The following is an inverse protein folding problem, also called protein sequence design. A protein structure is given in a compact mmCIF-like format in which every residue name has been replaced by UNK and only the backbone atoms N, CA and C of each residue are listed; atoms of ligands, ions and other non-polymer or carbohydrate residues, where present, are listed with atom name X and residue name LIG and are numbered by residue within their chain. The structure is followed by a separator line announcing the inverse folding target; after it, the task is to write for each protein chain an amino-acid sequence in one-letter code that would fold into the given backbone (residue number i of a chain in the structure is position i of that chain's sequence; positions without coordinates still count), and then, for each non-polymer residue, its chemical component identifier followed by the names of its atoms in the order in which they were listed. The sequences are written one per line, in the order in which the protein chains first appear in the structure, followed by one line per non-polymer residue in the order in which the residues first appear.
data_IF_291332641770
#
_entry.id   IF_291332641770
#
_cell.length_a   1.000
_cell.length_b   1.000
_cell.length_c   1.000
_cell.angle_alpha   90.00
_cell.angle_beta   90.00
_cell.angle_gamma   90.00
#
_symmetry.space_group_name_H-M   'P 1'
#
loop_
_entity.id
_entity.type
_entity.pdbx_description
1 polymer ?
#
# COMPACT_ATOMS: atom_id res chain seq x y z
N UNK A 1 -31.22 25.59 -5.62
CA UNK A 1 -31.85 25.64 -4.30
C UNK A 1 -32.58 24.33 -4.68
N UNK A 2 -32.10 22.94 -3.84
CA UNK A 2 -32.14 21.73 -4.08
C UNK A 2 -33.52 21.26 -3.59
N UNK A 3 -34.94 21.62 -3.59
CA UNK A 3 -36.03 20.95 -3.21
C UNK A 3 -35.86 19.71 -2.59
N UNK A 4 -35.48 19.54 -1.40
CA UNK A 4 -35.41 17.95 -0.80
C UNK A 4 -36.66 17.68 -0.61
N UNK A 5 -37.08 16.30 -0.93
CA UNK A 5 -38.47 15.84 -0.82
C UNK A 5 -38.63 15.07 0.68
N UNK A 6 -39.87 15.52 1.69
CA UNK A 6 -39.13 15.20 2.84
C UNK A 6 -40.40 13.84 3.31
N UNK A 7 -41.45 13.65 2.17
CA UNK A 7 -41.81 12.29 2.39
C UNK A 7 -41.26 10.64 2.09
N UNK A 8 -41.16 10.11 3.38
CA UNK A 8 -40.47 8.93 3.98
C UNK A 8 -41.01 8.00 3.17
N UNK A 9 -41.94 7.83 2.59
CA UNK A 9 -42.85 6.34 2.04
C UNK A 9 -41.98 6.75 0.22
N UNK A 10 -42.32 8.06 -0.35
CA UNK A 10 -41.91 8.62 -1.20
C UNK A 10 -40.13 8.00 -1.56
N UNK A 11 -39.27 8.69 -0.58
CA UNK A 11 -37.79 8.85 -0.46
C UNK A 11 -37.59 7.08 -0.58
N UNK A 12 -38.66 5.92 0.36
CA UNK A 12 -37.90 4.58 0.30
C UNK A 12 -38.17 3.78 -0.91
N UNK A 13 -39.15 4.43 -1.68
CA UNK A 13 -39.59 3.96 -3.08
C UNK A 13 -38.69 4.46 -4.56
N UNK A 14 -38.28 6.17 -4.05
CA UNK A 14 -37.36 6.65 -5.29
C UNK A 14 -36.22 5.94 -4.85
N UNK A 15 -35.63 5.98 -3.58
CA UNK A 15 -34.40 4.90 -3.04
C UNK A 15 -34.29 3.46 -3.71
N UNK A 16 -35.44 3.30 -3.61
CA UNK A 16 -35.43 1.32 -4.08
C UNK A 16 -35.74 1.38 -5.97
N UNK A 17 -35.38 2.81 -6.28
CA UNK A 17 -35.88 2.58 -7.93
C UNK A 17 -34.16 3.34 -8.67
N UNK A 18 -34.10 4.33 -7.70
CA UNK A 18 -32.96 5.24 -7.86
C UNK A 18 -31.62 4.63 -7.74
N UNK A 19 -30.81 4.31 -8.54
CA UNK A 19 -28.89 4.10 -8.05
C UNK A 19 -28.69 5.24 -7.62
N UNK A 20 -28.66 5.03 -6.22
CA UNK A 20 -28.14 6.66 -6.07
C UNK A 20 -28.22 6.67 -4.66
N UNK A 21 -28.80 5.64 -3.77
CA UNK A 21 -29.00 6.18 -1.89
C UNK A 21 -28.94 4.90 -1.76
N UNK A 22 -28.53 3.89 -1.50
CA UNK A 22 -29.24 2.78 -1.09
C UNK A 22 -29.63 3.25 0.71
N UNK A 23 -30.92 2.95 1.24
CA UNK A 23 -30.67 3.60 2.23
C UNK A 23 -30.79 3.15 3.86
N UNK A 24 -29.80 1.66 3.40
CA UNK A 24 -29.05 1.06 4.48
C UNK A 24 -27.43 1.63 4.44
N UNK A 25 -27.16 2.26 3.58
CA UNK A 25 -26.20 2.98 3.65
C UNK A 25 -26.27 4.41 4.19
N UNK A 26 -27.26 4.83 4.33
CA UNK A 26 -27.66 6.45 4.59
C UNK A 26 -26.30 6.27 6.35
N UNK A 27 -26.70 5.42 7.23
CA UNK A 27 -25.93 5.46 8.66
C UNK A 27 -24.87 5.59 8.50
N UNK A 28 -24.14 4.80 7.49
CA UNK A 28 -22.53 4.68 6.95
C UNK A 28 -22.06 6.02 6.64
N UNK A 29 -23.32 7.27 5.85
CA UNK A 29 -22.88 8.64 5.01
C UNK A 29 -23.18 9.28 6.56
N UNK A 30 -24.21 9.21 7.41
CA UNK A 30 -24.15 10.19 8.69
C UNK A 30 -23.15 9.55 9.13
N UNK A 31 -22.41 8.78 10.04
CA UNK A 31 -21.56 8.30 10.65
C UNK A 31 -20.44 8.78 10.07
N UNK A 32 -19.88 9.03 9.13
CA UNK A 32 -18.43 9.98 8.41
C UNK A 32 -18.67 11.57 8.70
N UNK A 33 -20.18 11.68 7.98
CA UNK A 33 -20.52 13.22 8.29
C UNK A 33 -19.99 14.16 9.58
N UNK A 34 -20.76 12.89 10.54
CA UNK A 34 -20.32 13.68 12.44
C UNK A 34 -18.96 13.32 12.37
N UNK A 35 -17.92 12.53 11.70
CA UNK A 35 -16.62 12.82 11.86
C UNK A 35 -15.98 14.00 11.93
N UNK A 36 -16.73 14.98 10.87
CA UNK A 36 -16.15 15.73 10.23
C UNK A 36 -16.70 17.06 11.39
N UNK A 37 -17.26 16.73 12.61
CA UNK A 37 -17.39 18.07 13.12
C UNK A 37 -16.78 18.45 14.57
N UNK A 38 -15.60 17.37 14.97
CA UNK A 38 -15.28 17.87 16.23
C UNK A 38 -13.46 18.44 15.89
N UNK A 39 -13.87 20.08 16.08
CA UNK A 39 -12.87 20.51 16.25
C UNK A 39 -11.34 20.23 15.34
N UNK A 40 -11.23 20.95 13.64
CA UNK A 40 -11.01 21.59 12.76
C UNK A 40 -9.84 20.21 12.65
N UNK A 41 -9.01 19.88 13.42
CA UNK A 41 -8.28 18.47 12.98
C UNK A 41 -8.53 17.23 14.12
N UNK A 42 -9.59 17.21 15.14
CA UNK A 42 -9.48 16.00 15.35
C UNK A 42 -10.71 15.06 15.76
N UNK A 43 -10.62 14.46 14.57
CA UNK A 43 -11.48 13.33 13.98
C UNK A 43 -11.91 12.04 15.49
N UNK A 44 -12.75 12.09 15.97
CA UNK A 44 -12.98 10.55 16.54
C UNK A 44 -13.69 9.85 15.60
N UNK A 45 -12.71 8.62 15.40
CA UNK A 45 -12.76 7.70 14.32
C UNK A 45 -13.90 6.71 15.50
N UNK A 46 -14.32 6.46 14.41
CA UNK A 46 -15.45 4.96 15.07
C UNK A 46 -14.69 3.64 15.38
N UNK A 47 -15.10 3.28 16.12
CA UNK A 47 -14.10 1.79 16.20
C UNK A 47 -14.00 1.03 15.04
N UNK A 48 -15.17 1.03 14.31
CA UNK A 48 -14.77 0.03 13.42
C UNK A 48 -13.58 0.34 12.01
N UNK A 49 -13.51 1.90 12.00
CA UNK A 49 -11.97 2.23 11.31
C UNK A 49 -10.63 2.06 12.49
N UNK A 50 -10.84 1.85 13.82
CA UNK A 50 -9.51 1.96 14.35
C UNK A 50 -8.06 1.28 14.01
N UNK A 51 -9.09 -0.55 13.45
CA UNK A 51 -8.34 -1.38 12.90
C UNK A 51 -6.83 -0.64 12.08
N UNK A 52 -7.84 0.19 11.13
CA UNK A 52 -7.01 0.59 9.79
C UNK A 52 -6.24 1.93 10.36
N UNK A 53 -5.82 2.57 11.57
CA UNK A 53 -5.25 3.82 11.75
C UNK A 53 -3.91 3.60 12.28
N UNK A 54 -2.75 3.99 11.74
CA UNK A 54 -1.62 3.79 12.27
C UNK A 54 -1.10 3.25 13.15
N UNK A 55 -0.27 2.39 14.02
CA UNK A 55 -0.24 1.36 15.10
C UNK A 55 1.00 2.71 16.09
N UNK A 56 1.33 3.45 15.54
CA UNK A 56 1.93 4.28 16.05
C UNK A 56 1.19 5.58 16.83
N UNK A 57 -0.02 5.99 15.92
CA UNK A 57 -0.83 7.05 16.46
C UNK A 57 -2.23 6.29 18.03
N UNK A 58 -2.26 5.29 17.39
CA UNK A 58 -3.05 4.52 18.38
C UNK A 58 -2.37 4.98 20.25
N UNK A 59 -0.93 4.39 20.12
CA UNK A 59 -0.71 4.26 21.19
C UNK A 59 0.18 5.57 21.59
N UNK A 60 0.24 6.74 20.85
CA UNK A 60 1.00 7.60 21.51
C UNK A 60 -0.25 9.18 21.85
N UNK A 61 -1.55 9.05 21.36
CA UNK A 61 -2.33 10.11 21.66
C UNK A 61 -4.02 9.34 21.83
N UNK A 62 -4.40 9.41 23.67
CA UNK A 62 -5.76 8.87 23.49
C UNK A 62 -6.85 9.87 23.15
N UNK A 63 -6.69 10.63 22.55
CA UNK A 63 -7.56 11.70 22.25
C UNK A 63 -7.43 11.44 19.83
N UNK A 64 -7.59 10.32 19.87
CA UNK A 64 -7.57 9.30 18.48
C UNK A 64 -7.45 10.76 17.22
N UNK A 65 -6.02 10.67 16.47
CA UNK A 65 -5.80 11.18 15.54
C UNK A 65 -5.02 10.48 14.42
N UNK A 66 -6.21 9.21 13.93
CA UNK A 66 -5.91 8.46 12.75
C UNK A 66 -5.37 9.65 11.39
N UNK A 67 -4.45 9.89 10.80
CA UNK A 67 -4.09 10.57 9.61
C UNK A 67 -4.08 9.52 8.49
N UNK A 68 -5.34 8.95 7.72
CA UNK A 68 -5.74 8.44 6.64
C UNK A 68 -4.70 9.27 5.91
N UNK A 69 -3.57 9.97 5.98
CA UNK A 69 -2.74 10.69 5.10
C UNK A 69 -2.66 9.62 3.63
N UNK A 70 -2.35 8.48 3.72
CA UNK A 70 -2.50 7.39 2.68
C UNK A 70 -3.89 7.59 1.66
N UNK A 71 -5.00 8.03 2.38
CA UNK A 71 -6.03 8.08 1.77
C UNK A 71 -5.93 9.48 0.47
N UNK A 72 -4.95 10.19 0.55
CA UNK A 72 -4.46 11.20 -0.10
C UNK A 72 -5.94 12.17 -0.10
N UNK A 73 -6.90 12.13 0.66
CA UNK A 73 -7.48 13.07 0.66
C UNK A 73 -7.67 14.71 1.71
N UNK A 74 -7.82 15.36 1.06
CA UNK A 74 -7.74 17.35 1.60
C UNK A 74 -8.48 17.14 2.99
N UNK A 75 -7.54 17.42 3.75
CA UNK A 75 -7.64 17.36 5.00
C UNK A 75 -8.62 18.45 5.76
N UNK A 76 -9.01 19.32 5.36
CA UNK A 76 -10.18 20.35 5.54
C UNK A 76 -10.99 20.44 5.32
N UNK A 77 -11.79 19.23 3.97
CA UNK A 77 -12.84 19.22 3.21
C UNK A 77 -13.15 18.01 3.35
N UNK A 78 -14.81 18.28 3.57
CA UNK A 78 -15.85 16.91 3.83
C UNK A 78 -15.38 16.16 2.31
N UNK A 79 -14.71 15.13 2.37
CA UNK A 79 -14.66 14.22 1.00
C UNK A 79 -15.27 12.97 1.03
N UNK A 80 -16.36 12.92 0.02
CA UNK A 80 -17.23 11.42 0.24
C UNK A 80 -16.39 10.40 -0.55
N UNK A 81 -15.41 10.74 -1.26
CA UNK A 81 -14.35 9.53 -1.70
C UNK A 81 -13.78 8.89 -0.37
N UNK A 82 -13.85 9.61 1.49
CA UNK A 82 -13.21 8.92 2.22
C UNK A 82 -14.15 7.33 2.34
N UNK A 83 -15.59 7.16 1.64
CA UNK A 83 -16.18 6.27 2.09
C UNK A 83 -16.31 5.00 1.22
N UNK A 84 -15.83 5.55 -0.07
CA UNK A 84 -15.38 4.42 -1.43
C UNK A 84 -14.12 3.74 -0.97
N UNK A 85 -13.50 4.55 -0.23
CA UNK A 85 -11.88 4.26 -0.03
C UNK A 85 -11.56 3.20 0.97
N UNK A 86 -12.47 3.29 2.18
CA UNK A 86 -12.30 2.65 3.34
C UNK A 86 -13.37 1.33 3.22
N UNK A 87 -14.15 1.44 2.25
CA UNK A 87 -14.55 0.36 1.52
C UNK A 87 -13.59 -0.76 0.84
N UNK A 88 -12.77 -0.26 -0.13
CA UNK A 88 -11.77 -0.64 -0.43
C UNK A 88 -10.51 -0.95 0.97
N UNK A 89 -9.88 0.12 1.47
CA UNK A 89 -9.42 -0.70 2.60
C UNK A 89 -9.64 -1.96 3.71
N UNK A 90 -11.15 -1.75 3.71
CA UNK A 90 -11.99 -2.77 4.71
C UNK A 90 -11.96 -4.30 3.91
N UNK A 91 -11.39 -4.51 2.36
CA UNK A 91 -11.66 -5.41 1.59
C UNK A 91 -12.84 -5.84 1.35
N UNK A 92 -14.00 -5.19 1.12
CA UNK A 92 -15.77 -5.07 1.14
C UNK A 92 -15.76 -4.18 -0.25
N UNK A 93 -15.87 -5.63 -1.42
CA UNK A 93 -16.09 -5.89 -2.79
C UNK A 93 -17.61 -5.45 -2.88
N UNK A 94 -18.63 -5.91 -1.91
CA UNK A 94 -19.49 -5.54 -2.13
C UNK A 94 -19.88 -3.72 -1.80
N UNK A 95 -19.63 -3.74 -0.33
CA UNK A 95 -19.61 -2.19 -0.32
C UNK A 95 -19.20 -1.22 -1.36
N UNK A 96 -18.05 -1.54 -1.75
CA UNK A 96 -17.46 -1.01 -2.57
C UNK A 96 -18.63 -1.18 -4.20
N UNK A 97 -18.64 -1.82 -4.71
CA UNK A 97 -19.29 -1.93 -5.98
C UNK A 97 -20.90 -0.94 -5.34
N UNK A 98 -21.50 -1.03 -3.83
CA UNK A 98 -22.39 0.19 -4.31
C UNK A 98 -22.09 1.40 -3.88
N UNK A 99 -21.04 1.57 -2.99
CA UNK A 99 -20.76 3.11 -3.15
C UNK A 99 -20.25 3.68 -4.45
N UNK A 100 -19.48 2.93 -5.80
CA UNK A 100 -19.21 3.25 -6.92
C UNK A 100 -20.20 3.67 -7.77
N UNK A 101 -21.81 3.48 -7.43
CA UNK A 101 -22.75 3.61 -7.85
C UNK A 101 -23.22 5.28 -7.67
N UNK A 102 -22.72 5.82 -6.41
CA UNK A 102 -23.27 7.25 -6.07
C UNK A 102 -22.17 7.90 -5.89
N UNK A 103 -20.90 7.53 -5.85
CA UNK A 103 -19.88 8.17 -5.20
C UNK A 103 -18.66 8.11 -6.41
N UNK A 104 -18.28 8.96 -7.14
CA UNK A 104 -17.00 8.89 -8.20
C UNK A 104 -15.70 8.78 -7.00
N UNK A 105 -14.78 7.92 -7.66
CA UNK A 105 -13.98 7.69 -7.17
C UNK A 105 -12.67 7.44 -8.29
N UNK A 106 -11.15 8.18 -8.25
CA UNK A 106 -10.45 7.81 -9.19
C UNK A 106 -9.98 6.84 -9.25
N UNK A 107 -9.95 5.92 -10.65
CA UNK A 107 -9.54 4.83 -10.48
C UNK A 107 -8.47 4.21 -10.13
N UNK A 108 -7.28 5.16 -10.43
CA UNK A 108 -5.67 5.09 -10.02
C UNK A 108 -5.74 4.52 -8.52
N UNK A 109 -6.78 5.36 -7.72
CA UNK A 109 -6.88 5.81 -6.06
C UNK A 109 -6.79 4.12 -5.06
N UNK A 110 -7.79 3.88 -6.10
CA UNK A 110 -8.72 2.00 -6.03
C UNK A 110 -7.92 1.38 -6.07
N UNK A 111 -6.85 1.47 -7.04
CA UNK A 111 -5.93 0.45 -7.06
C UNK A 111 -4.84 0.29 -6.44
N UNK A 112 -4.70 1.39 -6.11
CA UNK A 112 -3.29 1.79 -5.13
C UNK A 112 -3.67 1.12 -4.28
N UNK A 113 -4.66 1.38 -4.02
CA UNK A 113 -5.15 1.04 -2.42
C UNK A 113 -6.01 -0.88 -2.05
N UNK A 114 -5.97 -0.90 -3.16
CA UNK A 114 -6.37 -2.72 -2.91
C UNK A 114 -4.90 -2.89 -3.28
N UNK A 115 -4.42 -2.74 -3.88
CA UNK A 115 -2.48 -2.71 -3.96
C UNK A 115 -1.88 -3.41 -2.58
N UNK A 116 -1.88 -2.28 -2.22
CA UNK A 116 -1.12 -1.21 -0.23
C UNK A 116 -2.19 -2.69 0.51
N UNK A 117 -3.34 -2.89 0.44
CA UNK A 117 -4.11 -3.70 1.21
C UNK A 117 -4.34 -5.51 1.21
N UNK A 118 -3.61 -5.57 -0.05
CA UNK A 118 -3.38 -6.84 -0.42
C UNK A 118 -5.04 -7.36 -0.76
N UNK A 119 -5.78 -6.43 -1.47
CA UNK A 119 -7.23 -7.21 -1.93
C UNK A 119 -7.22 -7.65 -3.43
N UNK A 120 -6.72 -8.72 -3.38
CA UNK A 120 -6.73 -9.27 -5.55
C UNK A 120 -8.16 -9.29 -5.86
N UNK A 121 -8.96 -9.63 -5.16
CA UNK A 121 -10.39 -9.75 -5.28
C UNK A 121 -10.69 -8.20 -6.22
N UNK A 122 -10.41 -7.34 -5.06
CA UNK A 122 -10.95 -5.89 -5.71
C UNK A 122 -10.13 -5.25 -6.50
N UNK A 123 -8.89 -5.62 -7.22
CA UNK A 123 -7.92 -5.05 -7.50
C UNK A 123 -8.26 -5.52 -9.26
N UNK A 124 -8.42 -7.49 -9.03
CA UNK A 124 -9.32 -7.60 -10.04
C UNK A 124 -10.22 -7.15 -10.75
N UNK A 125 -11.61 -6.81 -10.18
CA UNK A 125 -12.95 -6.57 -10.32
C UNK A 125 -12.85 -5.03 -10.92
N UNK A 126 -11.73 -3.69 -10.13
CA UNK A 126 -11.60 -2.78 -10.75
C UNK A 126 -11.39 -2.85 -12.20
N UNK A 127 -10.06 -3.69 -12.45
CA UNK A 127 -9.52 -4.10 -14.05
C UNK A 127 -10.30 -4.89 -14.65
N UNK A 128 -11.00 -5.18 -14.64
CA UNK A 128 -12.39 -6.22 -15.40
C UNK A 128 -12.97 -5.20 -15.64
N UNK A 129 -13.69 -4.50 -14.65
CA UNK A 129 -15.00 -3.99 -15.19
C UNK A 129 -14.93 -2.01 -14.76
N UNK A 130 -14.11 -1.72 -14.93
CA UNK A 130 -13.79 -0.51 -14.59
C UNK A 130 -12.74 0.41 -15.26
N UNK A 131 -12.05 -0.60 -15.70
CA UNK A 131 -10.50 -0.11 -16.49
C UNK A 131 -11.22 0.04 -18.43
N UNK A 132 -11.64 1.32 -18.47
CA UNK A 132 -11.81 1.52 -19.89
C UNK A 132 -10.68 0.65 -20.87
N UNK A 133 -9.44 1.21 -20.78
CA UNK A 133 -8.57 1.10 -21.02
C UNK A 133 -7.47 0.77 -20.19
N UNK A 134 -6.34 -0.46 -20.97
CA UNK A 134 -5.19 -0.76 -20.63
C UNK A 134 -4.49 -0.40 -19.76
N UNK A 135 -4.05 0.69 -21.03
CA UNK A 135 -2.91 1.65 -21.13
C UNK A 135 -3.01 2.54 -19.91
N UNK A 136 -4.10 2.85 -19.69
CA UNK A 136 -4.23 4.07 -18.41
C UNK A 136 -3.93 3.36 -16.89
N UNK A 137 -3.46 2.40 -16.89
CA UNK A 137 -2.64 1.83 -15.70
C UNK A 137 -1.35 1.47 -15.87
N UNK A 138 -0.82 1.54 -17.06
CA UNK A 138 0.58 1.18 -16.99
C UNK A 138 1.39 2.14 -16.64
N UNK A 139 0.96 3.39 -16.15
CA UNK A 139 1.78 4.31 -16.06
C UNK A 139 2.15 4.46 -14.05
N UNK A 140 1.07 3.38 -13.74
CA UNK A 140 0.73 3.33 -12.09
C UNK A 140 2.12 1.99 -11.74
N UNK A 141 3.09 2.71 -10.30
CA UNK A 141 3.27 1.55 -10.06
C UNK A 141 2.68 0.85 -8.84
N UNK A 142 2.21 0.23 -9.55
CA UNK A 142 1.21 -0.93 -8.69
C UNK A 142 1.96 -2.03 -7.92
N UNK A 143 3.11 -2.28 -9.31
CA UNK A 143 3.97 -3.46 -8.64
C UNK A 143 4.84 -3.12 -7.49
N UNK A 144 5.20 -1.56 -7.20
CA UNK A 144 6.14 -1.14 -6.45
C UNK A 144 4.98 -1.06 -5.22
N UNK A 145 3.87 -0.81 -5.17
CA UNK A 145 3.27 -0.86 -3.84
C UNK A 145 2.71 -2.08 -3.40
N UNK A 146 2.67 -2.64 -4.15
CA UNK A 146 2.38 -4.24 -3.98
C UNK A 146 3.35 -4.69 -3.39
N UNK A 147 4.84 -4.62 -3.43
CA UNK A 147 6.29 -4.92 -3.09
C UNK A 147 6.47 -4.42 -1.99
N UNK A 148 6.14 -3.05 -1.68
CA UNK A 148 6.66 -2.71 -0.33
C UNK A 148 5.42 -3.06 0.75
N UNK A 149 4.41 -3.82 0.59
CA UNK A 149 3.33 -4.05 1.61
C UNK A 149 3.17 -5.67 1.51
N UNK A 150 4.30 -6.52 0.76
CA UNK A 150 4.64 -8.01 1.27
C UNK A 150 3.10 -8.67 0.02
N UNK A 151 2.57 -8.66 -0.30
CA UNK A 151 1.30 -8.84 -1.31
C UNK A 151 1.42 -9.24 -2.64
N UNK A 152 2.73 -10.44 -2.39
CA UNK A 152 3.03 -11.60 -3.41
C UNK A 152 2.06 -11.78 -4.55
N UNK A 153 0.96 -12.44 -4.08
CA UNK A 153 -0.07 -12.45 -5.29
C UNK A 153 -0.67 -11.82 -6.26
N UNK A 154 -0.56 -10.03 -5.76
CA UNK A 154 -1.41 -9.11 -6.43
C UNK A 154 0.36 -8.74 -7.14
N UNK A 155 1.33 -9.06 -6.67
CA UNK A 155 2.94 -8.69 -7.62
C UNK A 155 2.84 -9.62 -8.93
N UNK A 156 2.63 -10.63 -8.81
CA UNK A 156 2.53 -12.29 -9.88
C UNK A 156 1.47 -11.82 -10.46
N UNK A 157 0.68 -11.39 -10.23
CA UNK A 157 -1.50 -11.07 -10.94
C UNK A 157 -1.32 -10.19 -12.22
N UNK A 158 0.18 -8.84 -11.11
CA UNK A 158 0.23 -7.27 -12.12
C UNK A 158 1.24 -8.01 -13.49
N UNK A 159 2.13 -8.70 -12.84
CA UNK A 159 3.04 -9.22 -13.68
C UNK A 159 2.80 -10.27 -14.87
N UNK A 160 2.00 -11.39 -13.99
CA UNK A 160 2.11 -12.42 -15.11
C UNK A 160 0.51 -11.40 -16.77
N UNK A 161 -0.34 -10.65 -16.18
CA UNK A 161 -0.68 -9.55 -17.20
C UNK A 161 -0.47 -8.39 -17.57
N UNK A 162 0.96 -7.86 -17.55
CA UNK A 162 1.91 -6.59 -17.94
C UNK A 162 0.81 -5.23 -17.73
N UNK A 163 0.38 -5.29 -16.52
CA UNK A 163 -0.10 -4.32 -15.84
C UNK A 163 0.78 -3.57 -15.00
N UNK A 164 0.46 -2.42 -15.28
CA UNK A 164 1.62 -1.31 -14.10
C UNK A 164 2.92 -1.27 -14.63
N UNK A 165 3.75 -0.36 -13.79
CA UNK A 165 5.24 0.09 -14.04
C UNK A 165 5.85 -0.99 -12.57
N UNK A 166 7.09 -1.14 -13.04
CA UNK A 166 7.89 -1.59 -11.73
C UNK A 166 9.32 -0.86 -11.90
N UNK A 167 9.27 -0.13 -10.92
CA UNK A 167 10.57 0.41 -10.98
C UNK A 167 12.22 -0.25 -10.00
N UNK A 168 13.06 0.01 -9.37
CA UNK A 168 14.23 -0.22 -8.89
C UNK A 168 13.65 -0.28 -7.28
N UNK A 169 12.55 0.48 -6.87
CA UNK A 169 11.84 0.75 -5.48
C UNK A 169 11.06 -0.32 -5.01
N UNK A 170 10.54 -1.33 -6.15
CA UNK A 170 9.94 -1.65 -5.63
C UNK A 170 10.94 -3.16 -4.77
N UNK A 171 11.73 -3.80 -5.55
CA UNK A 171 13.19 -4.53 -4.45
C UNK A 171 13.52 -3.87 -3.70
N UNK A 172 13.92 -2.65 -3.69
CA UNK A 172 14.23 -1.76 -2.24
C UNK A 172 13.20 -1.42 -1.39
N UNK A 173 12.21 -1.46 -1.35
CA UNK A 173 11.04 -1.68 -0.84
C UNK A 173 10.42 -2.92 -0.25
N UNK A 174 10.36 -3.83 -0.96
CA UNK A 174 10.24 -5.13 -0.59
C UNK A 174 11.49 -6.00 0.35
N UNK A 175 12.93 -5.39 0.22
CA UNK A 175 13.75 -5.76 0.97
C UNK A 175 14.04 -4.82 2.34
N UNK A 176 13.53 -3.56 2.52
CA UNK A 176 13.73 -2.95 3.64
C UNK A 176 12.42 -3.33 4.41
N UNK A 177 11.61 -4.11 3.71
CA UNK A 177 10.28 -4.70 4.66
C UNK A 177 10.22 -5.85 4.59
N UNK A 178 11.70 -6.36 4.64
CA UNK A 178 11.71 -8.31 5.02
C UNK A 178 11.09 -8.67 3.77
N UNK A 179 10.25 -8.60 2.87
CA UNK A 179 9.47 -9.42 1.97
C UNK A 179 10.53 -10.39 1.12
N UNK A 180 11.20 -11.39 1.52
CA UNK A 180 11.92 -12.01 0.97
C UNK A 180 11.61 -12.94 -0.17
N UNK A 181 10.30 -13.33 -0.43
CA UNK A 181 9.69 -14.18 -1.62
C UNK A 181 9.69 -13.46 -2.65
N UNK A 182 8.77 -11.88 -2.24
CA UNK A 182 8.88 -10.83 -3.39
C UNK A 182 10.29 -10.30 -3.54
N UNK A 183 11.27 -10.01 -3.24
CA UNK A 183 12.58 -10.11 -3.63
C UNK A 183 13.17 -10.77 -4.46
N UNK A 184 13.49 -12.18 -4.13
CA UNK A 184 13.41 -13.67 -4.88
C UNK A 184 12.37 -13.50 -6.62
N UNK A 185 11.17 -13.50 -6.41
CA UNK A 185 10.42 -13.03 -7.63
C UNK A 185 10.69 -12.06 -8.48
N UNK A 186 11.00 -10.82 -7.74
CA UNK A 186 11.35 -9.93 -8.95
C UNK A 186 12.66 -10.12 -9.44
N UNK A 187 13.68 -10.34 -8.48
CA UNK A 187 15.21 -10.80 -8.71
C UNK A 187 15.37 -12.07 -9.87
N UNK A 188 14.25 -12.75 -10.14
CA UNK A 188 14.39 -13.92 -11.26
C UNK A 188 13.11 -13.43 -12.26
N UNK A 189 12.14 -12.33 -12.19
CA UNK A 189 11.46 -11.58 -13.69
C UNK A 189 11.36 -10.74 -13.52
N UNK A 190 12.29 -10.14 -13.10
CA UNK A 190 12.26 -8.63 -13.97
C UNK A 190 13.72 -8.07 -13.97
N UNK A 191 13.93 -7.15 -14.51
CA UNK A 191 15.36 -6.60 -14.82
C UNK A 191 15.74 -5.50 -14.41
N UNK A 192 14.63 -4.50 -13.74
CA UNK A 192 15.19 -3.21 -12.72
C UNK A 192 16.31 -3.83 -11.55
N UNK A 193 16.14 -4.45 -10.98
CA UNK A 193 16.72 -4.97 -10.16
C UNK A 193 16.83 -3.98 -8.68
N UNK A 194 17.91 -4.17 -8.31
CA UNK A 194 17.66 -3.04 -7.02
C UNK A 194 18.86 -2.43 -6.86
N UNK A 195 18.90 -1.53 -6.14
CA UNK A 195 20.04 -0.39 -5.46
C UNK A 195 20.67 -0.80 -4.35
N UNK A 196 21.65 0.21 -4.05
CA UNK A 196 22.27 0.18 -2.70
C UNK A 196 21.42 -0.32 -1.47
N UNK A 197 20.27 0.69 -1.78
CA UNK A 197 19.05 1.18 -0.70
C UNK A 197 18.81 -0.20 0.07
N UNK A 198 18.60 -1.58 -0.96
CA UNK A 198 17.58 -2.28 -0.60
C UNK A 198 17.99 -3.15 0.41
N UNK A 199 20.05 -3.49 0.04
CA UNK A 199 20.38 -4.12 1.13
C UNK A 199 20.87 -3.03 2.52
N UNK A 200 20.82 -1.70 2.72
CA UNK A 200 21.13 -1.10 3.37
C UNK A 200 19.48 -0.96 4.73
N UNK A 201 18.54 -1.14 3.87
CA UNK A 201 17.10 -0.75 4.06
C UNK A 201 17.09 -2.18 5.22
N UNK A 202 17.52 -3.58 4.54
CA UNK A 202 17.04 -4.72 5.40
C UNK A 202 18.12 -5.03 6.46
N UNK A 203 19.58 -4.10 5.89
CA UNK A 203 20.67 -4.41 7.21
C UNK A 203 19.84 -3.83 8.29
N UNK A 204 19.75 -2.39 8.32
CA UNK A 204 19.12 -1.76 8.95
C UNK A 204 17.45 -2.26 10.35
N UNK A 205 17.16 -3.14 9.44
CA UNK A 205 15.82 -3.52 10.42
C UNK A 205 15.87 -4.84 10.58
N UNK A 206 17.35 -5.56 10.31
CA UNK A 206 17.50 -6.74 10.72
C UNK A 206 17.11 -7.96 9.71
N UNK A 207 16.52 -7.59 8.39
CA UNK A 207 16.03 -8.98 7.45
C UNK A 207 17.26 -9.69 6.82
N UNK A 208 17.69 -10.57 7.94
CA UNK A 208 18.68 -11.22 7.30
C UNK A 208 18.87 -12.01 6.13
N UNK A 209 17.67 -12.83 6.20
CA UNK A 209 17.17 -14.09 4.98
C UNK A 209 17.61 -13.01 3.56
N UNK A 210 17.19 -11.77 3.43
CA UNK A 210 17.17 -10.70 2.44
C UNK A 210 18.68 -10.57 2.54
N UNK A 211 19.36 -10.20 3.56
CA UNK A 211 20.67 -9.49 3.16
C UNK A 211 21.74 -10.78 2.65
N UNK A 212 20.72 -12.19 2.82
CA UNK A 212 21.66 -13.35 2.20
C UNK A 212 21.34 -13.19 0.75
N UNK A 213 20.32 -13.25 0.12
CA UNK A 213 20.10 -13.54 -0.63
C UNK A 213 20.47 -12.70 -2.16
N UNK A 214 20.37 -11.16 -1.32
CA UNK A 214 20.70 -9.85 -1.78
C UNK A 214 22.39 -10.08 -2.33
N UNK A 215 23.37 -10.23 -1.09
CA UNK A 215 24.80 -10.70 -0.90
C UNK A 215 25.10 -11.82 -2.09
N UNK A 216 24.52 -13.13 -2.28
CA UNK A 216 24.81 -13.83 -3.47
C UNK A 216 24.42 -13.27 -4.79
N UNK A 217 22.99 -12.72 -4.82
CA UNK A 217 22.64 -12.16 -6.52
C UNK A 217 23.45 -10.90 -7.18
N UNK A 218 23.84 -9.73 -5.95
CA UNK A 218 24.10 -8.65 -5.49
C UNK A 218 25.68 -8.56 -4.99
N UNK A 219 26.71 -8.73 -5.31
CA UNK A 219 27.99 -8.50 -3.99
C UNK A 219 28.04 -7.03 -3.81
N UNK A 220 27.68 -6.02 -3.99
CA UNK A 220 27.58 -4.62 -3.77
C UNK A 220 27.63 -4.61 -2.53
N UNK A 221 28.48 -4.69 -1.64
CA UNK A 221 28.56 -3.93 0.04
C UNK A 221 28.62 -2.67 -0.27
N UNK A 222 27.76 -2.03 0.91
CA UNK A 222 27.98 -0.85 1.40
C UNK A 222 28.68 -0.59 2.61
N UNK A 223 29.28 0.46 2.63
CA UNK A 223 29.80 0.68 4.19
C UNK A 223 28.70 1.64 4.97
N UNK A 224 27.66 1.65 4.76
CA UNK A 224 26.80 2.10 5.27
C UNK A 224 25.76 1.24 5.93
N UNK A 225 25.30 0.23 5.02
CA UNK A 225 24.98 -1.18 5.07
C UNK A 225 25.74 -1.81 6.88
N UNK A 226 26.62 -1.96 6.76
CA UNK A 226 27.58 -2.38 7.98
C UNK A 226 27.36 -1.06 9.31
N UNK A 227 27.13 -0.13 8.93
CA UNK A 227 27.30 0.59 10.22
C UNK A 227 25.69 0.83 10.60
N UNK A 228 24.85 0.70 9.60
CA UNK A 228 23.35 0.76 9.95
C UNK A 228 23.31 -0.42 11.20
N UNK A 229 23.28 -1.64 10.65
CA UNK A 229 23.24 -2.82 11.15
C UNK A 229 24.10 -3.36 12.44
N UNK A 230 25.42 -2.52 12.71
CA UNK A 230 25.64 -2.21 14.00
C UNK A 230 25.07 -1.02 14.62
N UNK A 231 24.79 0.08 14.52
CA UNK A 231 24.01 1.17 15.05
C UNK A 231 22.19 0.82 15.92
N UNK A 232 21.93 -0.53 14.85
CA UNK A 232 20.41 -1.26 15.38
C UNK A 232 20.60 -2.82 16.14
N UNK A 233 21.74 -2.98 16.27
CA UNK A 233 22.31 -4.16 17.03
C UNK A 233 22.25 -5.93 16.62
N UNK A 234 22.45 -5.72 14.85
CA UNK A 234 22.27 -7.02 14.00
C UNK A 234 23.22 -7.53 13.90
N UNK A 235 23.72 -8.09 14.96
CA UNK A 235 25.40 -8.22 14.74
C UNK A 235 25.60 -9.68 13.68
N UNK A 236 24.72 -10.13 13.71
CA UNK A 236 24.72 -11.25 12.63
C UNK A 236 24.98 -10.83 11.18
N UNK A 237 24.37 -9.90 10.24
CA UNK A 237 24.43 -9.52 9.56
C UNK A 237 25.06 -8.22 9.45
N UNK A 238 26.11 -7.79 10.34
CA UNK A 238 27.39 -7.37 10.47
C UNK A 238 27.96 -8.02 9.78
N UNK A 239 28.21 -9.45 10.71
CA UNK A 239 28.96 -10.63 10.74
C UNK A 239 29.07 -10.25 8.68
N UNK A 240 27.47 -11.16 8.35
CA UNK A 240 28.00 -11.16 6.88
C UNK A 240 28.01 -10.48 5.95
N UNK A 241 28.42 -8.56 6.31
CA UNK A 241 28.42 -7.79 5.41
C UNK A 241 30.13 -7.69 5.70
N UNK A 242 30.97 -8.19 6.50
CA UNK A 242 32.22 -8.26 6.59
C UNK A 242 32.42 -9.37 6.10
N UNK A 243 32.14 -10.07 6.08
CA UNK A 243 32.92 -11.42 5.14
C UNK A 243 32.48 -11.02 3.60
N UNK A 244 31.23 -10.66 3.31
CA UNK A 244 31.31 -10.41 2.09
C UNK A 244 32.13 -9.26 1.50
N UNK A 245 32.77 -8.20 2.34
CA UNK A 245 33.27 -7.55 1.77
C UNK A 245 35.06 -8.06 1.79
N UNK A 246 35.38 -8.69 2.76
CA UNK A 246 37.22 -9.28 2.57
C UNK A 246 37.29 -10.32 1.29
N UNK A 247 35.86 -11.07 1.05
CA UNK A 247 35.96 -11.86 -0.47
C UNK A 247 36.13 -11.27 -1.83
N UNK A 248 35.78 -10.07 -2.09
CA UNK A 248 35.80 -8.84 -2.66
C UNK A 248 37.82 -8.06 -3.09
N UNK A 249 38.03 -7.85 -1.79
CA UNK A 249 39.55 -7.87 -1.87
C UNK A 249 40.32 -9.01 -2.78
N UNK A 250 40.17 -9.85 -2.13
CA UNK A 250 40.85 -11.56 -2.44
C UNK A 250 40.65 -11.20 -4.02
N UNK A 251 39.69 -11.52 -4.33
CA UNK A 251 39.40 -11.95 -6.28
C UNK A 251 39.73 -10.29 -7.03
N UNK A 252 40.16 -9.37 -6.45
CA UNK A 252 40.49 -8.42 -7.13
C UNK A 252 42.09 -8.60 -7.39
N UNK A 253 43.01 -9.19 -6.08
CA UNK A 253 43.93 -9.56 -6.22
C UNK A 253 44.09 -10.91 -6.97
N UNK A 254 43.11 -11.34 -7.60
CA UNK A 254 43.76 -12.99 -8.29
C UNK A 254 43.84 -13.01 -9.61
N UNK A 255 43.40 -11.63 -10.24
CA UNK A 255 43.30 -11.31 -11.23
C UNK A 255 44.34 -10.52 -11.89
N UNK A 256 45.61 -10.18 -11.33
CA UNK A 256 47.06 -9.15 -11.32
C UNK A 256 48.31 -9.92 -10.70
N UNK A 257 48.13 -11.26 -11.14
CA UNK A 257 48.99 -12.61 -10.88
C UNK A 257 49.59 -12.89 -12.31
#
# INVERSE_FOLDING_TARGET
MLRVLHCPVLLREICGFQNGLFEDLRPLFLEWRTMQNAYGNIVRIPPRYERFAHPYEIATRPLVYASFNYLRLAPRSPDPRFLVYMAVVAGDLALLQRWLRCIDAPMARLLELAARFGHLHILEYILKHLARKRDDVRHLLLLDVAAEHGHLAIVDYLHANGIGGCSIDAMDAAATNGHLAIVEYLGSHRREGCSAAALEGAACHGHEAVVRYLLHHHPQTSRFALDVALLNGHHTIAKLLREASHVRVCEKYAFVG
#
